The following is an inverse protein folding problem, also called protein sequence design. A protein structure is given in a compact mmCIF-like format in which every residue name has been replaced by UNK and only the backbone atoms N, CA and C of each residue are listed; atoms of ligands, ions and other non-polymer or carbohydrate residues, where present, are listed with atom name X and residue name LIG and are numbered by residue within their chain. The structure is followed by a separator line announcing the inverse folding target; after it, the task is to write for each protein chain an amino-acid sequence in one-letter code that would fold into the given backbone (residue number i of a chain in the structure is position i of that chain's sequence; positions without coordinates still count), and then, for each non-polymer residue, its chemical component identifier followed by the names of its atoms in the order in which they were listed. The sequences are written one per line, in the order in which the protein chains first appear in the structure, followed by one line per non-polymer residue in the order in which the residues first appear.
data_IF_346057834875
#
_entry.id   IF_346057834875
#
_cell.length_a   1.000
_cell.length_b   1.000
_cell.length_c   1.000
_cell.angle_alpha   90.00
_cell.angle_beta   90.00
_cell.angle_gamma   90.00
#
_symmetry.space_group_name_H-M   'P 1'
#
loop_
_entity.id
_entity.type
_entity.pdbx_description
1 polymer ?
#
# COMPACT_ATOMS: atom_id res chain seq x y z
N UNK A 1 -17.80 36.18 0.92
CA UNK A 1 -17.49 34.78 0.81
C UNK A 1 -18.48 33.85 0.85
N UNK A 2 -17.60 33.15 -0.02
CA UNK A 2 -18.85 31.72 -0.61
C UNK A 2 -18.98 31.39 0.75
N UNK A 3 -20.50 30.53 0.84
CA UNK A 3 -20.41 29.48 2.24
C UNK A 3 -19.61 28.57 2.40
N UNK A 4 -19.55 27.85 3.83
CA UNK A 4 -18.82 26.95 4.12
C UNK A 4 -20.04 25.87 3.25
N UNK A 5 -19.44 24.75 2.14
CA UNK A 5 -20.42 24.09 1.65
C UNK A 5 -20.37 22.76 3.43
N UNK A 6 -21.61 21.73 2.92
CA UNK A 6 -21.47 20.97 4.03
C UNK A 6 -21.88 19.17 3.48
N UNK A 7 -20.96 18.70 4.11
CA UNK A 7 -21.04 17.09 3.24
C UNK A 7 -21.15 16.33 4.67
N UNK A 8 -21.74 14.62 4.37
CA UNK A 8 -21.30 14.22 5.55
C UNK A 8 -20.06 13.51 5.89
N UNK A 9 -19.13 13.44 4.83
CA UNK A 9 -17.92 13.29 4.93
C UNK A 9 -16.99 13.64 3.57
N UNK A 10 -15.69 14.10 4.18
CA UNK A 10 -14.56 14.93 3.33
C UNK A 10 -13.62 13.48 3.20
N UNK A 11 -12.97 13.05 2.06
CA UNK A 11 -12.10 12.05 1.93
C UNK A 11 -11.08 13.52 1.51
N UNK A 12 -9.38 13.32 1.72
CA UNK A 12 -8.67 14.05 1.35
C UNK A 12 -7.83 13.44 0.98
N UNK A 13 -7.59 12.92 -0.22
CA UNK A 13 -6.75 12.27 -1.12
C UNK A 13 -7.15 11.07 -1.81
N UNK A 14 -7.10 11.24 -3.24
CA UNK A 14 -8.13 10.26 -4.11
C UNK A 14 -6.78 9.35 -4.60
N UNK A 15 -6.47 8.78 -3.67
CA UNK A 15 -5.08 7.55 -3.73
C UNK A 15 -6.66 6.20 -3.44
N UNK A 16 -5.56 5.11 -4.16
CA UNK A 16 -6.48 3.93 -3.63
C UNK A 16 -7.13 3.84 -2.14
N UNK A 17 -6.42 4.26 -1.40
CA UNK A 17 -6.86 4.24 -0.01
C UNK A 17 -8.45 4.83 0.32
N UNK A 18 -8.39 6.67 -0.25
CA UNK A 18 -9.40 7.36 0.01
C UNK A 18 -10.70 7.29 -1.37
N UNK A 19 -10.28 6.52 -2.58
CA UNK A 19 -10.94 6.64 -3.38
C UNK A 19 -12.01 5.29 -3.33
N UNK A 20 -11.26 4.37 -2.69
CA UNK A 20 -12.08 2.98 -2.11
C UNK A 20 -13.07 2.92 -0.75
N UNK A 21 -12.92 4.47 -0.26
CA UNK A 21 -13.06 4.54 1.17
C UNK A 21 -14.86 5.42 0.98
N UNK A 22 -14.02 6.69 -0.28
CA UNK A 22 -15.38 8.00 -0.74
C UNK A 22 -16.23 6.86 -1.49
N UNK A 23 -15.92 5.53 -2.50
CA UNK A 23 -16.92 4.98 -3.33
C UNK A 23 -17.78 3.82 -2.08
N UNK A 24 -17.27 3.80 -0.79
CA UNK A 24 -18.13 2.55 0.20
C UNK A 24 -18.75 4.06 0.90
N UNK A 25 -18.31 4.98 0.93
CA UNK A 25 -19.47 6.38 1.47
C UNK A 25 -20.87 6.53 0.71
N UNK A 26 -20.22 6.61 -0.28
CA UNK A 26 -20.88 7.23 -1.62
C UNK A 26 -22.23 6.20 -2.23
N UNK A 27 -21.98 4.93 -2.08
CA UNK A 27 -23.03 3.73 -2.02
C UNK A 27 -23.61 3.63 -1.31
N UNK A 28 -23.12 4.14 -0.09
CA UNK A 28 -24.37 4.02 0.69
C UNK A 28 -25.29 4.94 1.20
N UNK A 29 -24.99 5.76 0.43
CA UNK A 29 -25.82 7.08 0.23
C UNK A 29 -25.25 8.67 1.39
N UNK A 30 -24.42 8.31 1.42
CA UNK A 30 -23.37 9.56 2.38
C UNK A 30 -23.00 10.59 1.00
N UNK A 31 -23.61 12.03 1.18
CA UNK A 31 -23.01 13.08 0.47
C UNK A 31 -21.68 13.02 0.92
N UNK A 32 -20.37 12.65 0.27
CA UNK A 32 -19.05 12.92 0.31
C UNK A 32 -18.54 13.76 -0.90
N UNK A 33 -17.36 14.45 -0.49
CA UNK A 33 -16.68 15.22 -0.91
C UNK A 33 -14.53 14.40 -1.23
N UNK A 34 -14.19 14.15 -2.24
CA UNK A 34 -13.44 13.51 -2.61
C UNK A 34 -12.25 14.35 -3.13
N UNK A 35 -11.08 14.91 -2.06
CA UNK A 35 -10.56 15.81 -2.80
C UNK A 35 -9.15 15.34 -2.81
N UNK A 36 -8.33 15.60 -4.25
CA UNK A 36 -6.77 15.84 -4.52
C UNK A 36 -6.63 16.87 -4.89
N UNK A 37 -5.04 17.13 -4.22
CA UNK A 37 -4.10 18.30 -4.94
C UNK A 37 -3.49 18.09 -6.30
N UNK A 38 -3.57 16.97 -6.82
CA UNK A 38 -3.41 16.79 -8.40
C UNK A 38 -4.13 16.26 -9.13
N UNK A 39 -4.01 16.78 -10.32
CA UNK A 39 -4.79 16.32 -11.84
C UNK A 39 -4.78 15.00 -11.72
N UNK A 40 -5.94 14.38 -12.55
CA UNK A 40 -5.72 13.05 -12.81
C UNK A 40 -6.10 12.91 -14.39
N UNK A 41 -5.34 12.09 -14.68
CA UNK A 41 -4.50 11.16 -14.62
C UNK A 41 -3.23 11.17 -13.62
N UNK A 42 -2.95 10.61 -12.61
CA UNK A 42 -1.57 11.16 -12.06
C UNK A 42 -0.88 10.02 -11.62
N UNK A 43 0.77 10.04 -11.70
CA UNK A 43 1.47 9.04 -11.34
C UNK A 43 1.80 9.00 -9.81
N UNK A 44 2.25 8.21 -9.20
CA UNK A 44 2.72 7.89 -7.86
C UNK A 44 4.00 6.85 -8.12
N UNK A 45 5.11 6.42 -7.50
CA UNK A 45 5.76 5.85 -7.44
C UNK A 45 5.29 4.10 -6.50
N UNK A 46 5.12 3.22 -7.43
CA UNK A 46 5.04 2.10 -6.74
C UNK A 46 5.22 0.65 -7.84
N UNK A 47 5.92 -0.43 -7.37
CA UNK A 47 5.65 -1.27 -8.17
C UNK A 47 4.57 -2.25 -8.55
N UNK A 48 3.35 -1.85 -8.58
CA UNK A 48 1.90 -1.71 -9.09
C UNK A 48 1.51 -2.87 -8.82
N UNK A 49 1.95 -3.98 -8.16
CA UNK A 49 1.13 -4.95 -8.27
C UNK A 49 -0.07 -5.34 -6.92
N UNK A 50 -0.68 -6.06 -7.44
CA UNK A 50 -1.58 -6.15 -6.40
C UNK A 50 -1.88 -7.66 -6.30
N UNK A 51 -1.72 -7.89 -5.07
CA UNK A 51 -1.60 -9.18 -4.64
C UNK A 51 -3.04 -9.77 -4.71
N UNK A 52 -3.83 -10.97 -4.76
CA UNK A 52 -4.99 -11.40 -5.09
C UNK A 52 -6.18 -11.08 -3.55
N UNK A 53 -4.98 -10.99 -2.34
CA UNK A 53 -5.80 -10.95 -0.74
C UNK A 53 -6.25 -9.16 -0.89
N UNK A 54 -5.32 -8.15 -1.96
CA UNK A 54 -5.83 -6.79 -1.88
C UNK A 54 -6.80 -6.48 -3.09
N UNK A 55 -6.70 -7.68 -4.20
CA UNK A 55 -8.27 -7.46 -5.15
C UNK A 55 -9.36 -8.05 -4.22
N UNK A 56 -9.67 -9.10 -3.42
CA UNK A 56 -10.52 -9.29 -2.69
C UNK A 56 -11.50 -7.99 -1.41
N UNK A 57 -10.41 -7.10 -1.35
CA UNK A 57 -11.08 -5.68 -0.45
C UNK A 57 -11.49 -5.30 -1.23
N UNK A 58 -10.94 -5.15 -2.97
CA UNK A 58 -11.97 -3.89 -3.74
C UNK A 58 -13.05 -3.70 -3.56
N UNK A 59 -14.30 -2.65 -3.52
CA UNK A 59 -15.64 -2.43 -3.98
C UNK A 59 -15.29 -2.84 -5.31
N UNK A 60 -14.62 -2.47 -6.18
CA UNK A 60 -14.84 -2.52 -7.46
C UNK A 60 -14.17 -3.49 -8.21
N UNK A 61 -14.60 -4.08 -9.50
CA UNK A 61 -13.31 -4.65 -10.09
C UNK A 61 -11.95 -3.54 -10.90
N UNK A 62 -10.88 -4.17 -11.35
CA UNK A 62 -9.89 -3.58 -11.78
C UNK A 62 -9.20 -4.24 -12.68
N UNK A 63 -10.37 -5.03 -13.38
CA UNK A 63 -9.78 -5.74 -14.54
C UNK A 63 -9.33 -4.81 -16.13
N UNK A 64 -10.05 -3.67 -15.77
CA UNK A 64 -9.91 -2.49 -17.05
C UNK A 64 -8.73 -1.83 -16.91
N UNK A 65 -7.82 -1.86 -16.11
CA UNK A 65 -6.12 -1.34 -15.78
C UNK A 65 -5.17 -2.63 -14.78
N UNK A 66 -5.77 -3.70 -15.49
CA UNK A 66 -4.75 -4.96 -15.49
C UNK A 66 -3.76 -4.81 -17.02
N UNK A 67 -2.90 -4.94 -16.76
CA UNK A 67 -2.17 -4.97 -17.87
C UNK A 67 -1.45 -6.17 -17.90
N UNK A 68 -0.47 -6.63 -16.54
CA UNK A 68 0.07 -8.60 -16.48
C UNK A 68 -0.60 -9.19 -15.79
N UNK A 69 -0.34 -10.26 -15.83
CA UNK A 69 -0.92 -11.35 -14.65
C UNK A 69 0.53 -12.10 -14.10
N UNK A 70 0.53 -12.26 -12.78
CA UNK A 70 1.93 -13.27 -12.43
C UNK A 70 1.28 -14.48 -12.08
N UNK A 71 1.95 -15.39 -12.38
CA UNK A 71 1.44 -17.08 -12.30
C UNK A 71 3.29 -17.03 -11.42
N UNK A 72 4.02 -16.39 -11.87
CA UNK A 72 5.93 -16.99 -11.57
C UNK A 72 6.35 -16.17 -10.59
N UNK A 73 6.67 -16.64 -9.56
CA UNK A 73 6.95 -15.79 -9.01
C UNK A 73 8.89 -16.20 -8.21
N UNK A 74 10.02 -15.81 -8.78
CA UNK A 74 11.15 -15.56 -8.33
C UNK A 74 11.81 -14.90 -7.48
N UNK A 75 12.92 -15.42 -6.56
CA UNK A 75 12.92 -15.27 -5.29
C UNK A 75 14.35 -15.39 -5.50
N UNK A 76 15.39 -14.52 -5.85
CA UNK A 76 17.03 -14.41 -5.51
C UNK A 76 17.98 -13.98 -4.73
N UNK A 77 18.70 -14.16 -4.20
CA UNK A 77 19.69 -13.64 -3.17
C UNK A 77 21.08 -13.27 -3.68
N UNK A 78 21.38 -12.30 -3.15
CA UNK A 78 22.56 -11.82 -3.34
C UNK A 78 23.17 -11.93 -5.22
N UNK A 79 22.60 -11.69 -6.47
CA UNK A 79 22.18 -12.17 -7.33
C UNK A 79 22.89 -13.77 -7.82
N UNK A 80 23.32 -14.06 -6.99
CA UNK A 80 23.78 -15.69 -7.20
C UNK A 80 23.09 -16.88 -7.05
N UNK A 81 22.16 -16.96 -6.28
CA UNK A 81 21.32 -17.38 -6.01
C UNK A 81 20.15 -17.33 -6.75
N UNK A 82 18.96 -18.33 -6.75
CA UNK A 82 17.64 -18.39 -7.52
C UNK A 82 16.95 -19.08 -7.30
N UNK A 83 15.78 -19.30 -7.31
CA UNK A 83 14.37 -20.11 -7.55
C UNK A 83 12.77 -19.52 -8.08
N UNK A 84 13.05 -20.38 -8.55
CA UNK A 84 10.97 -19.73 -9.27
C UNK A 84 10.16 -20.78 -8.49
N UNK A 85 8.84 -20.27 -8.29
CA UNK A 85 7.82 -21.00 -8.72
C UNK A 85 6.51 -20.84 -8.99
N UNK A 86 5.94 -21.48 -10.08
CA UNK A 86 4.44 -21.38 -10.63
C UNK A 86 3.50 -21.50 -9.94
N UNK A 87 2.33 -21.21 -9.93
CA UNK A 87 1.37 -21.42 -9.74
C UNK A 87 0.43 -21.30 -10.98
N UNK A 88 -0.60 -22.23 -10.98
CA UNK A 88 -2.03 -21.97 -11.97
C UNK A 88 -3.20 -21.04 -11.88
N UNK A 89 -3.33 -20.68 -10.61
CA UNK A 89 -3.78 -19.69 -10.09
C UNK A 89 -2.92 -18.39 -10.27
N UNK A 90 -3.37 -16.89 -10.69
CA UNK A 90 -2.48 -15.93 -10.49
C UNK A 90 -2.42 -15.31 -9.02
N UNK A 91 -1.39 -14.66 -9.02
CA UNK A 91 -1.07 -14.38 -7.39
C UNK A 91 -1.00 -12.75 -7.32
N UNK A 92 -0.47 -12.27 -8.53
CA UNK A 92 -0.35 -10.58 -8.62
C UNK A 92 -1.42 -10.06 -9.78
N UNK A 93 -1.75 -9.02 -9.97
CA UNK A 93 -2.51 -8.45 -10.66
C UNK A 93 -1.43 -6.83 -11.25
N UNK A 94 -0.97 -6.81 -12.22
CA UNK A 94 0.14 -5.89 -12.21
C UNK A 94 -0.95 -4.68 -12.36
N UNK A 95 -0.32 -3.36 -12.28
CA UNK A 95 -0.96 -2.19 -13.03
C UNK A 95 -0.59 -1.24 -12.58
N UNK A 96 -0.58 -0.08 -13.48
CA UNK A 96 0.11 1.20 -13.24
C UNK A 96 -0.68 2.23 -12.09
N UNK A 97 -0.12 3.07 -11.17
CA UNK A 97 -0.83 4.00 -10.69
C UNK A 97 -1.06 5.16 -11.29
N UNK A 98 -0.94 5.71 -12.48
CA UNK A 98 -2.03 6.71 -13.29
C UNK A 98 -2.99 6.34 -13.46
N UNK A 99 -3.70 4.74 -14.17
CA UNK A 99 -4.41 4.08 -14.41
C UNK A 99 -5.76 3.37 -13.39
N UNK A 100 -4.69 3.14 -12.50
CA UNK A 100 -5.61 2.53 -11.14
C UNK A 100 -6.11 3.62 -10.68
N UNK A 101 -5.47 4.81 -10.17
CA UNK A 101 -5.95 6.02 -9.54
C UNK A 101 -6.92 6.48 -9.95
N UNK A 102 -7.08 6.70 -11.18
CA UNK A 102 -7.76 7.24 -12.16
C UNK A 102 -9.34 6.34 -11.79
N UNK A 103 -8.95 4.96 -12.64
CA UNK A 103 -9.74 4.44 -12.27
C UNK A 103 -11.26 4.05 -10.67
N UNK A 104 -10.42 4.17 -9.97
CA UNK A 104 -10.97 4.40 -8.51
C UNK A 104 -11.37 5.71 -8.29
N UNK A 105 -11.22 6.84 -8.69
CA UNK A 105 -11.29 7.88 -8.73
C UNK A 105 -12.91 8.17 -9.46
N UNK A 106 -12.52 7.42 -10.78
CA UNK A 106 -13.95 7.86 -11.19
C UNK A 106 -14.88 6.72 -10.61
N UNK A 107 -14.78 5.55 -10.39
CA UNK A 107 -15.52 4.79 -9.76
C UNK A 107 -16.35 5.34 -8.56
N UNK A 108 -15.30 6.05 -7.61
CA UNK A 108 -16.14 6.86 -6.51
C UNK A 108 -16.59 7.78 -7.07
N UNK A 109 -16.44 8.66 -7.97
CA UNK A 109 -17.89 9.53 -8.88
C UNK A 109 -18.80 9.33 -9.18
N UNK A 110 -18.63 8.10 -9.76
CA UNK A 110 -19.69 7.60 -10.52
C UNK A 110 -20.98 6.71 -9.29
N UNK A 111 -20.41 6.31 -8.08
CA UNK A 111 -21.10 5.72 -6.86
C UNK A 111 -21.67 7.74 -5.81
N UNK A 112 -21.18 8.66 -6.46
CA UNK A 112 -21.92 9.64 -6.34
C UNK A 112 -21.18 10.47 -5.39
N UNK A 113 -19.66 10.05 -5.36
CA UNK A 113 -18.62 11.63 -4.82
C UNK A 113 -18.21 12.46 -5.34
N UNK A 114 -18.58 13.22 -4.84
CA UNK A 114 -17.97 14.99 -5.27
C UNK A 114 -16.79 14.93 -5.38
N UNK A 115 -15.96 14.11 -6.76
CA UNK A 115 -14.46 14.16 -6.77
C UNK A 115 -14.39 15.51 -7.30
N UNK A 116 -13.16 16.31 -6.64
CA UNK A 116 -12.54 17.40 -7.25
C UNK A 116 -11.07 16.76 -7.38
N UNK A 117 -10.78 17.11 -8.30
CA UNK A 117 -8.56 16.84 -8.14
C UNK A 117 -8.23 18.67 -8.84
N UNK A 118 -6.89 18.41 -8.82
CA UNK A 118 -6.41 19.83 -8.64
C UNK A 118 -6.70 20.48 -7.73
N UNK A 119 -7.57 20.49 -6.35
CA UNK A 119 -7.99 20.52 -4.95
C UNK A 119 -7.05 20.49 -3.78
N UNK A 120 -6.10 21.09 -3.76
CA UNK A 120 -5.42 20.98 -2.42
C UNK A 120 -5.71 21.45 -1.45
N UNK A 121 -6.16 20.49 -0.16
CA UNK A 121 -5.95 20.48 1.17
C UNK A 121 -5.25 21.08 1.85
N UNK A 122 -4.98 22.59 2.25
CA UNK A 122 -4.41 23.33 3.14
C UNK A 122 -4.44 23.18 4.29
N UNK A 123 -5.32 23.34 5.38
CA UNK A 123 -5.73 23.47 6.96
C UNK A 123 -7.27 22.06 6.68
N UNK A 124 -7.07 21.79 8.41
CA UNK A 124 -8.00 20.61 8.80
C UNK A 124 -8.30 21.67 10.04
N UNK A 125 -9.57 21.88 10.13
CA UNK A 125 -9.66 22.36 11.65
C UNK A 125 -10.77 21.46 12.46
N UNK A 126 -10.55 21.15 13.52
CA UNK A 126 -11.28 19.67 14.30
C UNK A 126 -12.12 20.86 15.34
N UNK A 127 -13.58 20.53 15.05
CA UNK A 127 -14.12 20.88 15.96
C UNK A 127 -15.15 19.57 16.87
N UNK A 128 -16.26 20.21 17.57
CA UNK A 128 -16.91 19.13 18.48
C UNK A 128 -17.88 18.08 17.64
N UNK A 129 -18.80 18.41 16.90
CA UNK A 129 -19.22 17.47 16.02
C UNK A 129 -18.87 17.12 15.02
N UNK A 130 -17.91 17.96 14.08
CA UNK A 130 -17.39 17.64 12.46
C UNK A 130 -16.22 18.12 12.21
N UNK A 131 -15.81 18.44 11.13
CA UNK A 131 -14.42 18.90 10.86
C UNK A 131 -14.11 20.16 9.64
N UNK A 132 -13.89 21.23 9.37
CA UNK A 132 -13.40 21.99 8.48
C UNK A 132 -12.31 21.70 7.82
N UNK A 133 -12.58 20.99 6.34
CA UNK A 133 -10.98 21.27 5.52
C UNK A 133 -11.09 22.48 4.48
N UNK A 134 -9.95 23.07 4.50
CA UNK A 134 -10.17 24.44 3.46
C UNK A 134 -9.01 23.94 2.76
N UNK A 135 -8.97 24.31 1.10
CA UNK A 135 -8.65 23.95 0.12
C UNK A 135 -9.18 25.06 -1.05
N UNK A 136 -8.37 24.94 -1.95
CA UNK A 136 -7.98 26.36 -3.16
C UNK A 136 -8.54 27.89 -2.61
N UNK A 137 -8.45 28.45 -1.34
CA UNK A 137 -9.38 29.54 -0.95
C UNK A 137 -11.26 29.10 -0.90
N UNK A 138 -11.05 27.70 -0.34
CA UNK A 138 -12.49 27.10 -0.54
C UNK A 138 -12.38 26.78 0.94
N UNK A 139 -13.23 26.32 1.53
CA UNK A 139 -14.07 25.28 2.99
C UNK A 139 -15.06 24.66 2.74
N UNK A 140 -15.19 23.48 3.07
CA UNK A 140 -16.35 22.24 3.73
C UNK A 140 -16.19 22.21 4.55
N UNK A 141 -16.88 21.56 4.91
CA UNK A 141 -17.81 20.88 6.44
C UNK A 141 -18.35 19.77 6.57
N UNK A 142 -17.53 18.78 7.01
CA UNK A 142 -18.04 17.36 7.55
C UNK A 142 -18.32 16.88 8.80
N UNK A 143 -19.41 15.69 9.04
CA UNK A 143 -19.36 15.14 10.32
C UNK A 143 -18.02 14.02 10.36
N UNK A 144 -17.38 14.14 9.36
CA UNK A 144 -16.20 12.76 9.67
C UNK A 144 -15.32 13.59 8.48
N UNK A 145 -13.90 13.14 8.71
CA UNK A 145 -13.16 13.74 7.71
C UNK A 145 -12.11 12.34 7.86
N UNK A 146 -12.05 11.92 6.35
CA UNK A 146 -11.16 10.84 6.21
C UNK A 146 -9.44 11.38 5.65
N UNK A 147 -8.22 11.25 6.60
CA UNK A 147 -7.28 11.84 6.09
C UNK A 147 -6.57 10.19 5.31
N UNK A 148 -6.53 10.52 3.84
CA UNK A 148 -6.14 9.61 2.65
C UNK A 148 -4.85 9.87 1.99
N UNK A 149 -4.08 11.01 2.40
CA UNK A 149 -3.42 12.12 1.58
C UNK A 149 -1.79 11.67 1.83
N UNK A 150 -1.38 10.32 2.25
CA UNK A 150 -0.51 9.84 2.13
C UNK A 150 0.92 10.03 3.17
N UNK A 151 1.52 9.84 2.87
CA UNK A 151 3.01 9.56 3.55
C UNK A 151 3.26 11.60 4.08
N UNK A 152 2.97 12.28 3.02
CA UNK A 152 3.93 13.67 3.39
C UNK A 152 1.85 14.31 3.63
N UNK A 153 0.83 13.76 4.10
CA UNK A 153 -0.22 14.25 4.14
C UNK A 153 -0.18 15.23 5.40
N UNK A 154 -1.10 15.98 4.94
CA UNK A 154 -1.66 17.53 5.97
C UNK A 154 -2.21 16.44 7.53
N UNK A 155 -3.59 15.83 7.00
CA UNK A 155 -4.49 15.12 7.68
C UNK A 155 -4.05 14.33 8.92
N UNK A 156 -2.51 13.64 9.12
CA UNK A 156 -1.58 12.88 10.04
C UNK A 156 -0.95 14.16 10.66
N UNK A 157 -0.76 15.23 10.07
CA UNK A 157 0.21 16.34 10.57
C UNK A 157 -1.04 17.31 11.88
N UNK A 158 -1.83 18.06 11.30
CA UNK A 158 -3.21 18.50 11.58
C UNK A 158 -3.54 17.76 13.18
N UNK A 159 -3.42 16.27 13.12
CA UNK A 159 -4.13 15.70 14.28
C UNK A 159 -2.47 15.41 15.30
N UNK A 160 -1.46 15.71 14.92
CA UNK A 160 -0.29 15.54 15.87
C UNK A 160 0.27 14.02 15.75
N UNK A 161 -0.52 13.46 14.95
CA UNK A 161 -0.13 12.07 14.80
C UNK A 161 0.95 11.96 13.98
N UNK A 162 2.05 12.19 13.70
CA UNK A 162 3.45 12.56 12.80
C UNK A 162 4.34 11.53 13.49
N UNK A 163 4.20 10.62 14.65
CA UNK A 163 4.80 10.53 15.59
C UNK A 163 6.04 9.05 15.35
N UNK A 164 6.97 8.45 15.92
CA UNK A 164 7.76 8.03 16.05
C UNK A 164 7.33 6.71 15.13
N UNK A 165 7.02 6.95 13.88
CA UNK A 165 7.05 6.22 12.63
C UNK A 165 8.69 5.90 12.01
N UNK A 166 8.54 4.48 11.72
CA UNK A 166 10.02 4.21 10.63
C UNK A 166 9.67 4.11 8.99
N UNK A 167 10.55 4.40 8.71
CA UNK A 167 10.73 4.77 7.25
C UNK A 167 11.56 3.89 6.45
N UNK A 168 10.52 3.35 5.86
CA UNK A 168 11.79 2.69 4.36
C UNK A 168 11.44 3.71 3.25
N UNK A 169 12.59 3.44 2.59
CA UNK A 169 12.95 4.29 1.21
C UNK A 169 12.66 3.22 -0.53
N UNK A 170 12.66 4.09 -1.22
CA UNK A 170 12.71 3.13 -2.22
C UNK A 170 12.76 4.28 -3.62
N UNK A 171 13.67 3.59 -4.34
CA UNK A 171 13.56 4.26 -6.14
C UNK A 171 13.37 3.51 -6.99
N UNK A 172 12.39 3.70 -8.17
CA UNK A 172 12.17 2.91 -9.18
C UNK A 172 12.20 3.34 -10.47
N UNK A 173 12.89 2.75 -11.46
CA UNK A 173 12.49 3.48 -13.23
C UNK A 173 11.90 2.06 -13.62
N UNK A 174 11.54 2.40 -15.01
CA UNK A 174 11.04 1.81 -16.21
C UNK A 174 11.65 1.27 -17.18
N UNK A 175 12.10 0.37 -17.54
CA UNK A 175 12.48 -0.35 -19.07
C UNK A 175 11.86 -0.74 -19.89
N UNK A 176 11.86 -0.13 -20.80
CA UNK A 176 10.58 -0.71 -22.12
C UNK A 176 11.16 -2.47 -22.52
N UNK A 177 9.95 -3.14 -22.28
CA UNK A 177 10.59 -4.72 -22.85
C UNK A 177 11.28 -5.06 -23.66
N UNK A 178 11.31 -4.11 -24.83
CA UNK A 178 12.39 -4.27 -26.18
C UNK A 178 14.00 -4.29 -25.49
N UNK A 179 13.94 -3.53 -24.43
CA UNK A 179 15.12 -3.52 -23.90
C UNK A 179 15.96 -4.44 -22.56
N UNK A 180 14.83 -5.05 -22.06
CA UNK A 180 15.45 -6.26 -21.47
C UNK A 180 15.78 -7.65 -22.22
N UNK A 181 17.40 -8.00 -21.53
CA UNK A 181 17.51 -9.22 -22.03
C UNK A 181 16.47 -10.69 -21.69
N UNK A 182 15.77 -10.53 -20.54
CA UNK A 182 15.02 -11.63 -20.63
C UNK A 182 13.21 -11.47 -20.55
N UNK A 183 12.29 -11.96 -21.34
CA UNK A 183 10.95 -11.91 -20.98
C UNK A 183 10.62 -11.87 -19.33
N UNK A 184 10.43 -10.85 -19.23
CA UNK A 184 9.54 -11.10 -17.61
C UNK A 184 8.15 -10.54 -16.97
N UNK A 185 7.49 -11.06 -18.58
CA UNK A 185 5.79 -11.11 -18.65
C UNK A 185 5.33 -12.47 -17.70
N UNK A 186 4.09 -11.96 -16.63
CA UNK A 186 3.59 -12.89 -16.03
C UNK A 186 4.69 -13.89 -15.16
N UNK A 187 5.72 -12.57 -14.27
CA UNK A 187 7.04 -13.20 -13.64
C UNK A 187 7.61 -12.63 -12.89
N UNK A 188 7.43 -12.24 -11.62
CA UNK A 188 7.59 -11.26 -10.54
C UNK A 188 8.84 -11.72 -9.68
N UNK A 189 9.89 -11.08 -9.89
CA UNK A 189 11.09 -11.32 -9.36
C UNK A 189 11.48 -9.93 -8.18
N UNK A 190 11.84 -11.03 -6.84
CA UNK A 190 12.30 -10.32 -5.64
C UNK A 190 13.48 -10.52 -5.46
N UNK A 191 14.35 -9.81 -4.94
CA UNK A 191 16.00 -9.99 -4.82
C UNK A 191 16.52 -9.97 -3.13
N UNK A 192 16.55 -10.81 -2.69
CA UNK A 192 16.79 -10.57 -1.21
C UNK A 192 18.19 -10.15 -1.14
N UNK A 193 18.39 -9.70 0.24
CA UNK A 193 20.29 -9.09 0.81
C UNK A 193 21.24 -8.31 -0.38
N UNK A 194 20.54 -8.05 -0.82
CA UNK A 194 21.25 -6.88 -1.97
C UNK A 194 21.36 -5.21 -1.23
N UNK A 195 20.16 -5.16 -0.58
CA UNK A 195 19.54 -3.46 -0.12
C UNK A 195 19.43 -4.29 1.54
N UNK A 196 20.16 -3.51 2.19
CA UNK A 196 20.28 -3.47 4.09
C UNK A 196 18.70 -2.95 4.36
N UNK A 197 17.85 -3.55 5.11
CA UNK A 197 16.76 -3.55 5.39
C UNK A 197 15.62 -3.46 4.17
N UNK A 198 16.13 -4.39 2.81
CA UNK A 198 14.84 -4.13 1.41
C UNK A 198 15.45 -5.17 0.81
N UNK A 199 14.85 -5.39 -0.15
CA UNK A 199 14.92 -5.91 -1.30
C UNK A 199 15.52 -4.81 -3.01
N UNK A 200 15.44 -5.63 -4.12
CA UNK A 200 14.96 -5.12 -5.34
C UNK A 200 14.33 -5.65 -5.93
N UNK A 201 13.41 -5.30 -6.88
CA UNK A 201 12.47 -5.94 -7.66
C UNK A 201 12.44 -5.87 -9.01
N UNK A 202 11.94 -6.57 -9.82
CA UNK A 202 11.61 -6.97 -11.14
C UNK A 202 9.87 -7.13 -11.77
N UNK A 203 9.21 -6.09 -12.25
CA UNK A 203 7.65 -6.88 -12.11
C UNK A 203 7.17 -5.94 -13.20
N UNK A 204 6.99 -7.08 -14.30
CA UNK A 204 6.45 -6.52 -15.46
C UNK A 204 4.94 -6.00 -15.91
N UNK A 205 5.20 -5.14 -16.95
CA UNK A 205 3.54 -4.11 -16.90
C UNK A 205 3.95 -4.14 -18.64
N UNK A 206 2.17 -3.72 -19.12
CA UNK A 206 2.22 -3.95 -20.34
C UNK A 206 3.58 -3.81 -21.27
N UNK A 207 4.09 -2.63 -21.42
CA UNK A 207 4.73 -2.16 -22.42
C UNK A 207 6.54 -2.29 -21.86
N UNK A 208 6.81 -2.28 -20.20
CA UNK A 208 8.04 -2.30 -19.44
C UNK A 208 7.68 -2.96 -18.69
N UNK A 209 9.18 -3.24 -17.93
CA UNK A 209 9.53 -3.64 -16.49
C UNK A 209 9.90 -3.00 -15.47
N UNK A 210 9.14 -2.51 -14.38
CA UNK A 210 9.23 -1.65 -13.39
C UNK A 210 10.85 -2.29 -12.62
N UNK A 211 11.90 -2.08 -12.52
CA UNK A 211 12.66 -2.18 -11.64
C UNK A 211 12.63 -1.15 -10.62
N UNK A 212 13.20 -1.52 -9.24
CA UNK A 212 12.97 -0.98 -7.87
C UNK A 212 14.00 -1.95 -6.91
N UNK A 213 14.66 -0.71 -6.06
CA UNK A 213 15.04 -1.43 -5.01
C UNK A 213 14.44 -0.49 -3.32
N UNK A 214 14.20 -1.39 -1.77
CA UNK A 214 14.00 -0.21 -1.29
C UNK A 214 14.42 -0.72 0.41
N UNK A 215 14.89 -0.27 0.72
CA UNK A 215 15.21 -0.83 2.10
C UNK A 215 15.20 0.55 3.14
N UNK A 216 16.07 0.58 4.27
CA UNK A 216 15.68 1.63 5.23
C UNK A 216 16.00 2.95 4.98
N UNK A 217 15.78 3.98 5.59
CA UNK A 217 15.76 5.44 5.12
C UNK A 217 17.09 5.76 5.20
N UNK A 218 18.21 5.42 6.38
CA UNK A 218 19.65 5.36 6.13
C UNK A 218 20.08 5.12 4.46
N UNK A 219 19.33 4.01 3.76
CA UNK A 219 19.84 3.75 2.73
C UNK A 219 19.71 4.67 1.34
N UNK A 220 18.75 5.64 1.60
CA UNK A 220 18.47 6.53 0.69
C UNK A 220 19.23 7.38 -0.27
N UNK A 221 20.82 7.51 0.15
CA UNK A 221 21.86 8.16 -0.60
C UNK A 221 22.42 7.23 -1.48
N UNK A 222 22.20 5.90 -1.47
CA UNK A 222 22.88 4.44 -1.81
C UNK A 222 22.09 3.71 -3.03
N UNK A 223 20.57 4.27 -2.98
CA UNK A 223 19.69 3.73 -3.76
C UNK A 223 20.01 3.71 -5.17
N UNK A 224 20.68 4.97 -5.62
CA UNK A 224 20.50 5.11 -6.90
C UNK A 224 21.80 3.85 -7.70
N UNK A 225 23.20 3.70 -6.64
CA UNK A 225 23.82 2.65 -6.83
C UNK A 225 23.11 0.77 -6.49
N UNK A 226 22.31 1.09 -5.95
CA UNK A 226 21.19 -0.71 -5.92
C UNK A 226 20.56 -0.97 -6.62
N UNK A 227 19.93 0.26 -7.30
CA UNK A 227 18.64 -0.08 -8.43
C UNK A 227 19.53 -0.01 -9.41
N UNK A 228 21.40 0.43 -10.07
CA UNK A 228 21.71 0.14 -11.32
C UNK A 228 22.62 -1.15 -10.84
N UNK A 229 22.94 -1.54 -9.93
CA UNK A 229 23.14 -3.00 -9.79
C UNK A 229 22.35 -4.00 -9.92
N UNK A 230 21.15 -3.96 -9.40
CA UNK A 230 19.16 -4.64 -9.55
C UNK A 230 19.03 -4.66 -11.47
N UNK A 231 19.60 -3.27 -11.86
CA UNK A 231 19.69 -3.65 -13.48
C UNK A 231 20.56 -4.45 -13.89
N UNK A 232 21.62 -4.15 -13.80
CA UNK A 232 22.34 -5.54 -13.94
C UNK A 232 22.57 -6.99 -13.50
N UNK A 233 22.34 -6.97 -12.43
CA UNK A 233 21.92 -8.43 -11.87
C UNK A 233 20.75 -9.16 -12.76
N UNK A 234 19.64 -8.56 -13.46
CA UNK A 234 18.73 -8.86 -13.68
C UNK A 234 18.30 -8.33 -16.03
N UNK A 235 19.91 -8.17 -16.51
CA UNK A 235 19.94 -7.71 -18.00
C UNK A 235 19.43 -6.43 -18.47
N UNK A 236 19.10 -5.39 -17.79
CA UNK A 236 17.71 -4.86 -17.99
C UNK A 236 19.20 -3.22 -18.24
N UNK A 237 19.17 -2.57 -19.47
CA UNK A 237 19.87 -1.79 -19.39
C UNK A 237 19.86 -0.43 -17.86
N UNK A 238 20.73 -0.06 -17.41
CA UNK A 238 20.42 0.94 -16.20
C UNK A 238 20.62 2.47 -17.02
N UNK A 239 20.98 2.76 -18.63
CA UNK A 239 20.92 3.85 -18.99
C UNK A 239 20.01 3.89 -20.13
N UNK A 240 18.94 2.92 -19.79
CA UNK A 240 17.46 2.87 -20.96
C UNK A 240 16.34 3.37 -19.46
N UNK A 241 16.76 3.12 -18.04
CA UNK A 241 15.78 3.59 -17.17
C UNK A 241 14.89 4.99 -17.41
N UNK A 242 13.75 4.95 -17.48
CA UNK A 242 12.94 5.72 -17.55
C UNK A 242 12.22 6.06 -16.42
N UNK A 243 11.35 7.44 -15.66
CA UNK A 243 10.26 7.79 -14.85
C UNK A 243 11.50 7.54 -13.58
N UNK A 244 12.11 7.92 -13.52
CA UNK A 244 13.07 7.70 -12.17
C UNK A 244 12.44 8.22 -10.87
N UNK A 245 11.78 7.39 -10.06
CA UNK A 245 11.35 8.26 -8.88
C UNK A 245 11.76 7.25 -7.53
N UNK A 246 11.24 8.25 -6.52
CA UNK A 246 11.54 8.20 -4.83
C UNK A 246 10.59 8.02 -3.86
N UNK A 247 10.22 6.87 -3.02
CA UNK A 247 9.04 7.21 -2.50
C UNK A 247 9.35 6.63 -0.90
N UNK A 248 8.95 7.41 0.03
CA UNK A 248 8.65 7.08 1.69
C UNK A 248 7.40 6.30 1.83
N UNK A 249 8.34 5.00 2.53
CA UNK A 249 7.44 4.31 2.97
C UNK A 249 6.88 4.58 4.51
N UNK A 250 5.80 4.63 4.94
CA UNK A 250 5.83 4.75 6.58
C UNK A 250 5.61 3.73 7.01
N UNK A 251 5.86 2.94 8.01
CA UNK A 251 5.35 2.15 9.07
C UNK A 251 5.87 2.14 10.16
N UNK A 252 3.91 1.92 10.39
CA UNK A 252 3.68 2.70 11.87
C UNK A 252 4.24 1.29 12.94
N UNK A 253 4.36 1.86 14.33
CA UNK A 253 4.54 1.29 15.34
C UNK A 253 3.53 0.79 16.13
N UNK A 254 3.13 0.05 16.75
CA UNK A 254 1.71 -0.87 16.93
C UNK A 254 0.82 0.23 17.93
N UNK A 255 1.53 1.39 18.67
CA UNK A 255 0.52 2.19 19.10
C UNK A 255 -0.12 2.98 18.90
N UNK A 256 0.54 3.65 17.08
CA UNK A 256 0.29 4.77 16.53
C UNK A 256 -0.82 5.19 16.84
N UNK A 257 -1.26 6.34 17.24
CA UNK A 257 -2.78 6.65 17.12
C UNK A 257 -3.46 6.81 15.49
N UNK A 258 -4.74 6.65 15.04
CA UNK A 258 -4.84 6.32 13.61
C UNK A 258 -6.62 7.45 13.77
N UNK A 259 -6.56 7.99 14.59
CA UNK A 259 -8.21 8.63 14.63
C UNK A 259 -7.74 9.74 15.82
N UNK A 260 -8.46 10.80 15.50
CA UNK A 260 -9.19 11.49 16.38
C UNK A 260 -10.15 12.58 16.38
N UNK A 261 -10.76 12.42 16.96
CA UNK A 261 -12.11 13.30 17.55
C UNK A 261 -13.06 12.50 15.83
N UNK A 262 -13.56 13.45 15.47
CA UNK A 262 -14.12 13.50 13.83
C UNK A 262 -12.95 12.96 12.66
N UNK A 263 -12.00 12.84 12.90
CA UNK A 263 -10.84 12.42 11.61
C UNK A 263 -10.48 10.72 11.68
N UNK A 264 -10.61 10.39 11.02
CA UNK A 264 -9.17 8.73 10.78
C UNK A 264 -8.65 8.77 9.74
N UNK A 265 -7.43 8.69 9.88
CA UNK A 265 -6.33 8.36 9.05
C UNK A 265 -6.52 6.74 8.21
N UNK A 266 -6.12 6.94 6.60
CA UNK A 266 -6.20 5.32 5.94
C UNK A 266 -4.81 5.23 5.21
N UNK A 267 -4.60 4.06 4.86
CA UNK A 267 -3.17 3.57 4.40
C UNK A 267 -2.00 4.53 4.76
N UNK A 268 -1.24 4.94 3.94
CA UNK A 268 -0.27 5.50 4.13
C UNK A 268 0.10 6.85 5.60
N UNK A 269 -1.65 7.28 5.24
CA UNK A 269 -1.64 8.79 5.89
C UNK A 269 -1.33 8.17 7.38
N UNK A 270 -2.33 6.23 7.62
CA UNK A 270 -2.27 5.95 8.73
C UNK A 270 -1.07 5.22 9.22
N UNK A 271 0.36 5.41 8.11
CA UNK A 271 1.40 4.64 8.41
C UNK A 271 1.11 3.25 7.98
N UNK A 272 0.04 2.56 7.43
CA UNK A 272 0.18 1.38 7.28
C UNK A 272 0.50 0.53 5.70
N UNK A 273 2.03 0.21 5.56
CA UNK A 273 3.26 0.02 4.91
C UNK A 273 3.06 -0.90 5.85
N UNK A 274 2.85 -2.26 4.94
CA UNK A 274 4.03 -3.64 5.54
C UNK A 274 5.04 -3.84 5.78
N UNK A 275 5.70 -4.01 6.64
CA UNK A 275 7.19 -4.03 7.00
C UNK A 275 7.98 -4.89 6.51
N UNK A 276 7.61 -5.93 6.06
CA UNK A 276 8.48 -7.12 5.12
C UNK A 276 8.78 -7.04 3.62
N UNK A 277 7.09 -6.19 3.22
CA UNK A 277 7.48 -6.56 1.61
C UNK A 277 7.22 -4.86 1.24
N UNK A 278 7.43 -4.11 2.10
CA UNK A 278 6.91 -2.45 1.87
C UNK A 278 5.83 -2.52 0.97
N UNK A 279 4.70 -3.40 1.05
CA UNK A 279 3.58 -3.13 0.24
C UNK A 279 2.81 -2.45 0.80
N UNK A 280 1.66 -1.46 0.39
CA UNK A 280 0.74 -1.09 1.48
C UNK A 280 -0.86 -1.01 0.96
N UNK A 281 -1.12 -1.69 -0.50
CA UNK A 281 -2.30 -1.60 -0.91
C UNK A 281 -3.36 -3.12 -0.14
N UNK A 282 -3.09 -3.29 0.51
CA UNK A 282 -3.83 -4.49 1.10
C UNK A 282 -4.73 -3.99 2.38
N UNK A 283 -3.60 -2.92 3.00
CA UNK A 283 -3.76 -2.59 3.86
C UNK A 283 -4.53 -1.28 3.99
N UNK A 284 -4.04 -0.13 2.70
CA UNK A 284 -5.10 0.65 2.41
C UNK A 284 -6.25 0.06 1.85
N UNK A 285 -6.57 -0.85 1.40
CA UNK A 285 -8.14 -1.21 1.19
C UNK A 285 -8.76 -1.65 2.75
N UNK A 286 -7.87 -2.57 3.36
CA UNK A 286 -9.03 -2.82 4.45
C UNK A 286 -8.92 -1.56 5.28
N UNK A 287 -8.03 -0.36 5.30
CA UNK A 287 -8.46 0.35 6.66
C UNK A 287 -9.30 1.25 5.65
N UNK A 288 -9.53 1.40 4.53
CA UNK A 288 -10.37 2.26 4.12
C UNK A 288 -11.36 1.37 4.48
N UNK A 289 -12.24 0.51 4.30
CA UNK A 289 -13.62 -0.32 4.34
C UNK A 289 -14.00 -0.07 5.68
N UNK A 290 -13.01 -0.63 6.63
CA UNK A 290 -13.47 -0.08 7.96
C UNK A 290 -13.30 1.10 8.24
N UNK A 291 -12.69 1.91 8.19
CA UNK A 291 -12.80 3.48 7.65
C UNK A 291 -14.30 4.14 7.72
N UNK A 292 -14.93 3.27 6.62
CA UNK A 292 -15.96 3.70 6.25
C UNK A 292 -17.16 2.99 6.71
N UNK A 293 -16.91 1.62 7.54
CA UNK A 293 -18.33 1.22 7.81
C UNK A 293 -18.00 2.10 9.56
N UNK A 294 -17.60 2.69 10.04
CA UNK A 294 -16.79 3.38 11.43
C UNK A 294 -17.74 4.68 11.29
N UNK A 295 -17.22 5.01 9.77
CA UNK A 295 -18.09 6.62 9.55
C UNK A 295 -19.38 6.29 9.53
N UNK A 296 -20.11 5.23 8.85
CA UNK A 296 -21.31 5.13 8.48
C UNK A 296 -21.94 5.41 9.66
N UNK A 297 -21.62 3.99 10.52
CA UNK A 297 -21.71 4.06 11.83
C UNK A 297 -22.33 5.40 12.43
N UNK A 298 -21.83 6.28 12.66
CA UNK A 298 -21.40 7.88 13.32
C UNK A 298 -22.52 8.41 12.37
N UNK A 299 -22.83 8.47 11.31
CA UNK A 299 -23.92 9.45 9.89
C UNK A 299 -25.12 8.36 10.19
N UNK A 300 -25.27 7.30 10.66
CA UNK A 300 -26.79 6.44 10.93
C UNK A 300 -26.59 7.26 12.00
N UNK A 301 -25.92 7.41 13.23
CA UNK A 301 -26.65 7.77 14.41
C UNK A 301 -26.53 6.08 15.76
N UNK A 302 -25.77 4.93 14.83
CA UNK A 302 -25.69 3.81 15.91
C UNK A 302 -24.33 4.24 16.18
N UNK A 303 -23.66 5.03 16.25
CA UNK A 303 -22.12 5.20 17.41
C UNK A 303 -22.26 6.39 17.34
N UNK A 304 -22.00 7.15 18.71
CA UNK A 304 -21.42 8.35 18.93
C UNK A 304 -20.05 9.23 18.54
N UNK A 305 -18.79 8.03 18.44
CA UNK A 305 -17.67 8.21 18.61
C UNK A 305 -17.00 7.56 17.16
N UNK A 306 -15.92 7.76 16.81
CA UNK A 306 -14.81 6.74 16.01
C UNK A 306 -14.14 5.61 16.63
N UNK A 307 -13.95 5.61 17.76
CA UNK A 307 -13.00 5.11 18.59
C UNK A 307 -13.34 3.34 18.35
N UNK A 308 -14.12 2.83 17.37
CA UNK A 308 -14.31 1.37 17.16
C UNK A 308 -13.82 1.42 16.03
N UNK A 309 -12.95 2.57 15.32
CA UNK A 309 -12.22 2.17 14.06
C UNK A 309 -10.74 1.44 14.49
N UNK A 310 -9.98 2.05 15.67
CA UNK A 310 -8.87 1.83 15.87
C UNK A 310 -8.26 0.25 16.24
N UNK A 311 -9.97 -0.25 17.13
CA UNK A 311 -10.03 -1.34 17.90
C UNK A 311 -10.16 -2.20 16.20
N UNK A 312 -11.12 -2.07 15.28
CA UNK A 312 -11.18 -2.91 14.56
C UNK A 312 -9.80 -3.10 13.82
N UNK A 313 -9.38 -1.77 12.67
CA UNK A 313 -7.55 -1.92 12.72
C UNK A 313 -6.51 -3.02 12.95
N UNK A 314 -6.92 -3.06 14.44
CA UNK A 314 -6.03 -3.97 15.40
C UNK A 314 -6.45 -5.24 14.85
N UNK A 315 -7.19 -5.42 15.23
CA UNK A 315 -8.25 -6.57 15.20
C UNK A 315 -7.55 -7.30 13.24
N UNK A 316 -7.65 -6.55 12.55
CA UNK A 316 -7.75 -6.74 11.36
C UNK A 316 -6.34 -6.82 11.16
N UNK A 317 -5.77 -6.05 11.04
CA UNK A 317 -4.23 -5.70 10.88
C UNK A 317 -2.86 -6.22 11.60
N UNK A 318 -3.52 -6.28 13.25
CA UNK A 318 -2.22 -6.00 14.09
C UNK A 318 -1.39 -6.76 13.94
N UNK A 319 -2.22 -8.31 14.02
CA UNK A 319 -1.29 -9.58 14.11
C UNK A 319 -0.52 -10.31 13.08
N UNK A 320 -0.95 -9.34 11.73
CA UNK A 320 -0.18 -9.23 10.35
C UNK A 320 0.83 -8.40 10.58
N UNK A 321 0.90 -7.28 10.99
CA UNK A 321 2.03 -6.26 11.24
C UNK A 321 2.45 -6.72 11.74
N UNK A 322 2.49 -7.16 12.69
CA UNK A 322 3.28 -7.66 14.44
C UNK A 322 4.13 -9.00 13.74
N UNK A 323 4.10 -9.60 12.33
CA UNK A 323 4.25 -10.43 12.43
C UNK A 323 5.49 -10.34 11.01
N UNK A 324 4.91 -9.35 10.22
CA UNK A 324 5.80 -8.79 9.37
C UNK A 324 6.96 -8.30 9.73
N UNK A 325 6.67 -7.32 11.24
CA UNK A 325 7.79 -6.96 11.49
C UNK A 325 9.11 -7.70 12.02
N UNK A 326 8.36 -8.86 12.46
CA UNK A 326 9.08 -9.80 12.84
C UNK A 326 10.02 -10.62 12.12
N UNK A 327 9.71 -10.98 10.90
CA UNK A 327 9.98 -11.73 9.65
C UNK A 327 11.15 -10.45 9.21
N UNK A 328 10.95 -9.05 8.99
CA UNK A 328 11.84 -8.20 8.64
C UNK A 328 12.89 -7.98 9.35
N UNK A 329 12.78 -8.02 11.26
CA UNK A 329 14.17 -8.40 11.77
C UNK A 329 15.08 -9.59 11.39
N UNK A 330 13.91 -10.55 11.06
CA UNK A 330 14.79 -11.78 10.89
C UNK A 330 15.33 -11.74 9.55
N UNK A 331 14.82 -11.41 8.70
CA UNK A 331 15.73 -11.40 7.60
C UNK A 331 16.41 -10.68 7.19
N UNK A 332 16.73 -8.94 7.61
CA UNK A 332 17.74 -8.62 8.16
C UNK A 332 18.88 -9.05 8.89
N UNK A 333 18.47 -9.80 10.02
CA UNK A 333 19.85 -10.00 10.86
C UNK A 333 20.68 -11.54 10.00
N UNK A 334 19.41 -11.96 9.61
CA UNK A 334 19.74 -13.87 9.17
C UNK A 334 19.05 -14.12 7.50
N UNK A 335 19.59 -13.01 6.65
CA UNK A 335 19.07 -13.09 5.44
C UNK A 335 19.45 -14.00 4.39
N UNK A 336 19.94 -15.27 4.83
CA UNK A 336 20.61 -16.81 4.38
C UNK A 336 19.74 -17.82 4.47
N UNK A 337 19.44 -17.80 6.23
CA UNK A 337 18.43 -18.44 6.85
C UNK A 337 16.97 -18.40 6.00
N UNK A 338 16.54 -17.01 6.18
CA UNK A 338 15.07 -16.69 5.65
C UNK A 338 14.70 -17.22 4.44
N UNK A 339 16.22 -16.54 3.78
CA UNK A 339 15.88 -17.28 1.78
C UNK A 339 15.98 -19.14 1.52
N UNK A 340 16.84 -19.54 2.90
CA UNK A 340 16.80 -20.76 2.62
C UNK A 340 15.36 -21.33 3.46
N UNK A 341 14.49 -20.78 4.06
CA UNK A 341 13.25 -21.23 4.70
C UNK A 341 12.00 -21.21 3.64
N UNK A 342 12.19 -20.09 2.85
CA UNK A 342 11.72 -19.94 1.29
C UNK A 342 11.30 -20.33 0.58
N UNK A 343 12.80 -21.34 0.10
CA UNK A 343 12.95 -22.47 -0.90
C UNK A 343 11.71 -23.90 -0.54
N UNK A 344 11.50 -23.66 0.81
CA UNK A 344 11.16 -25.11 0.90
C UNK A 344 9.85 -25.35 0.15
N UNK A 345 9.31 -26.06 -0.19
CA UNK A 345 8.24 -26.51 -1.25
C UNK A 345 6.73 -25.70 -0.12
N UNK A 346 7.21 -26.63 1.18
CA UNK A 346 5.68 -26.16 1.86
C UNK A 346 5.51 -24.81 2.32
N UNK A 347 6.40 -24.31 2.57
CA UNK A 347 6.44 -22.83 2.62
C UNK A 347 5.92 -21.94 1.18
N UNK A 348 6.36 -22.23 0.10
CA UNK A 348 5.74 -21.81 -0.51
C UNK A 348 4.38 -21.96 -1.37
N UNK A 349 4.06 -23.19 -0.52
CA UNK A 349 2.45 -23.30 -0.44
C UNK A 349 1.78 -22.42 0.31
N UNK A 350 2.17 -21.97 1.84
CA UNK A 350 1.74 -21.20 2.12
C UNK A 350 1.62 -20.14 1.76
N UNK A 351 3.03 -18.90 1.53
CA UNK A 351 3.16 -17.96 1.18
C UNK A 351 2.09 -17.47 -0.14
N UNK A 352 1.41 -18.74 -1.19
CA UNK A 352 0.96 -18.12 -2.27
C UNK A 352 -0.57 -18.43 -1.87
N UNK A 353 -0.76 -18.88 -0.93
CA UNK A 353 -2.21 -19.05 -0.12
C UNK A 353 -2.18 -17.90 0.38
N UNK A 354 -1.82 -17.40 1.01
CA UNK A 354 -1.23 -15.80 1.12
C UNK A 354 -1.45 -14.95 0.95
N UNK A 355 -1.03 -14.99 -0.35
CA UNK A 355 -0.67 -13.91 -1.46
C UNK A 355 -2.29 -13.50 -2.06
N UNK A 356 -2.97 -15.07 -2.15
CA UNK A 356 -4.29 -15.03 -2.73
C UNK A 356 -5.39 -14.59 -1.76
N UNK A 357 -4.81 -14.49 -0.32
CA UNK A 357 -6.08 -14.52 0.43
C UNK A 357 -5.97 -15.64 0.83
N UNK A 358 -5.87 -17.11 0.74
CA UNK A 358 -6.68 -18.08 1.13
C UNK A 358 -6.38 -18.44 2.36
N UNK A 359 -5.22 -17.47 3.24
CA UNK A 359 -5.07 -17.23 4.55
C UNK A 359 -4.78 -15.78 4.83
N UNK A 360 -5.31 -15.52 6.21
CA UNK A 360 -5.82 -14.33 6.28
C UNK A 360 -4.41 -13.72 7.13
N UNK A 361 -3.50 -14.85 8.19
CA UNK A 361 -2.64 -14.80 8.98
C UNK A 361 -1.68 -16.00 9.40
N UNK A 362 -0.26 -15.53 8.95
CA UNK A 362 0.53 -16.58 9.24
C UNK A 362 0.62 -17.38 10.27
N UNK A 363 0.25 -17.03 11.77
CA UNK A 363 -0.17 -18.08 12.52
C UNK A 363 -1.21 -18.88 12.18
N UNK A 364 -1.79 -18.83 11.29
CA UNK A 364 -3.10 -19.72 10.87
C UNK A 364 -2.84 -21.15 10.13
N UNK A 365 -0.75 -21.27 9.65
CA UNK A 365 -0.74 -22.39 9.07
C UNK A 365 -0.49 -23.56 9.77
N UNK A 366 -0.80 -24.09 9.43
CA UNK A 366 -1.20 -25.65 10.08
C UNK A 366 -0.44 -26.78 9.78
N UNK A 367 -0.51 -28.00 10.47
CA UNK A 367 1.02 -28.96 9.88
C UNK A 367 2.44 -28.29 10.15
N UNK A 368 3.20 -29.27 9.49
CA UNK A 368 4.77 -28.89 9.10
C UNK A 368 5.07 -27.84 8.67
N UNK A 369 4.41 -27.08 8.02
CA UNK A 369 4.82 -25.31 7.75
C UNK A 369 4.89 -24.51 9.00
N UNK A 370 4.62 -24.78 9.81
CA UNK A 370 4.59 -24.24 11.32
C UNK A 370 5.65 -24.20 11.90
N UNK A 371 6.74 -25.48 11.82
CA UNK A 371 7.83 -25.21 11.89
C UNK A 371 8.70 -23.77 11.81
N UNK A 372 8.95 -24.28 10.48
CA UNK A 372 9.81 -23.19 9.40
C UNK A 372 9.29 -22.09 9.83
N UNK A 373 8.06 -21.16 10.14
CA UNK A 373 7.47 -20.28 10.16
C UNK A 373 7.83 -19.68 11.52
N UNK A 374 7.74 -20.70 12.33
CA UNK A 374 7.81 -20.21 13.61
C UNK A 374 9.60 -19.73 13.98
N UNK A 375 10.59 -20.67 13.59
CA UNK A 375 11.94 -20.26 13.75
C UNK A 375 12.09 -18.77 12.88
N UNK A 376 11.59 -18.13 11.79
CA UNK A 376 11.69 -16.83 11.34
C UNK A 376 10.67 -16.01 12.14
N UNK A 377 9.74 -16.29 12.91
CA UNK A 377 9.18 -15.49 14.35
C UNK A 377 10.20 -15.43 15.18
N UNK A 378 11.09 -16.07 16.03
CA UNK A 378 11.90 -16.58 16.98
C UNK A 378 13.14 -15.59 16.33
N UNK A 379 13.09 -15.68 15.51
CA UNK A 379 14.77 -14.91 14.87
C UNK A 379 14.39 -13.83 14.74
N UNK A 380 13.23 -12.84 14.34
CA UNK A 380 12.86 -11.58 14.76
C UNK A 380 12.19 -11.35 16.15
N UNK A 381 13.00 -11.59 17.29
CA UNK A 381 12.50 -11.41 18.51
C UNK A 381 13.78 -10.27 18.80
#
# INVERSE_FOLDING_TARGET
MRGVERFDAIVVGAGPAGSTAAFRLSSAGARVLLLDRARFPRDKPCGGGLTYRAVRELPVSVEPVVEDVVHRFQLGFRYRRQFERRTDEPLILMTQRNRLDAHLAEQAAAAGADFRDGARATALELGDDGAVVRFDGSAASARVVLGADGVNGLAARALGLTGRRQHGVALEGNVPHVHAREDYRGRAVVELATVPGGYAWVFPKGDHVNVGVGGWEAEGPRLREHLERACAGYGLPAERLESLRGYRLPMRGQRDPVSRRRVLLVGDAAGLVDPLSGDGMYEAFVSSRLAAETALELLEGRASTLDAYALRLEASLGRTLTASWKAKYALDRFPGLVYGVARLPLVWGFTSAFLRGDLTHPGDAKGLVRAPLRLVDALGR
#
